data_IF_340396072775
#
_entry.id   IF_340396072775
#
_cell.length_a   1.000
_cell.length_b   1.000
_cell.length_c   1.000
_cell.angle_alpha   90.00
_cell.angle_beta   90.00
_cell.angle_gamma   90.00
#
_symmetry.space_group_name_H-M   'P 1'
#
loop_
_entity.id
_entity.type
_entity.pdbx_description
1 polymer ?
#
# COMPACT_ATOMS: atom_id res chain seq x y z
N UNK A 1 0.23 6.34 20.24
CA UNK A 1 0.45 6.24 18.67
C UNK A 1 -0.09 5.24 18.02
N UNK A 2 -1.55 4.91 17.55
CA UNK A 2 -1.81 4.16 16.97
C UNK A 2 -2.01 3.98 15.53
N UNK A 3 -1.17 3.43 14.77
CA UNK A 3 -0.83 2.84 13.66
C UNK A 3 -1.40 1.94 13.66
N UNK A 4 -2.48 2.00 11.96
CA UNK A 4 -3.15 0.71 11.26
C UNK A 4 -2.49 -0.45 11.15
N UNK A 5 -2.84 -1.39 11.45
CA UNK A 5 -2.09 -2.97 10.80
C UNK A 5 -2.31 -2.75 9.18
N UNK A 6 -1.40 -3.89 8.46
CA UNK A 6 -1.81 -4.19 6.98
C UNK A 6 -3.02 -4.60 6.91
N UNK A 7 -3.89 -5.24 8.22
CA UNK A 7 -4.97 -6.08 7.59
C UNK A 7 -6.19 -4.77 8.10
N UNK A 8 -5.90 -3.92 9.17
CA UNK A 8 -6.25 -2.56 8.68
C UNK A 8 -6.79 -2.03 7.65
N UNK A 9 -5.55 -1.60 6.97
CA UNK A 9 -5.44 -1.32 5.68
C UNK A 9 -5.90 -1.77 4.16
N UNK A 10 -6.06 -3.49 4.54
CA UNK A 10 -6.40 -4.57 3.58
C UNK A 10 -8.01 -4.44 3.49
N UNK A 11 -8.27 -4.11 5.27
CA UNK A 11 -10.15 -3.88 5.25
C UNK A 11 -10.36 -2.76 4.51
N UNK A 12 -9.79 -1.75 4.54
CA UNK A 12 -10.34 -0.40 4.24
C UNK A 12 -10.22 -0.53 2.70
N UNK A 13 -9.22 -0.86 1.79
CA UNK A 13 -8.93 -0.85 0.34
C UNK A 13 -10.34 -1.98 -0.18
N UNK A 14 -9.77 -3.40 0.51
CA UNK A 14 -10.82 -4.18 -0.22
C UNK A 14 -12.11 -4.77 0.50
N UNK A 15 -12.60 -4.52 1.51
CA UNK A 15 -13.73 -5.10 2.79
C UNK A 15 -13.23 -5.95 3.28
N UNK A 16 -14.03 -6.01 4.64
CA UNK A 16 -13.55 -7.44 5.38
C UNK A 16 -14.06 -8.49 5.25
N UNK A 17 -15.30 -8.65 4.04
CA UNK A 17 -15.93 -9.64 3.58
C UNK A 17 -15.00 -10.16 2.86
N UNK A 18 -14.01 -9.60 2.06
CA UNK A 18 -13.28 -10.37 0.99
C UNK A 18 -11.86 -10.15 2.05
N UNK A 19 -11.43 -10.07 2.53
CA UNK A 19 -10.43 -10.10 3.73
C UNK A 19 -10.34 -11.83 4.71
N UNK A 20 -11.89 -11.86 4.90
CA UNK A 20 -12.13 -12.60 5.73
C UNK A 20 -12.45 -14.28 4.96
N UNK A 21 -12.04 -14.18 3.33
CA UNK A 21 -12.92 -15.52 2.88
C UNK A 21 -11.39 -16.10 2.69
N UNK A 22 -10.13 -15.60 2.96
CA UNK A 22 -8.73 -16.53 2.76
C UNK A 22 -8.14 -16.45 4.35
N UNK A 23 -7.12 -16.94 4.43
CA UNK A 23 -6.34 -17.07 5.47
C UNK A 23 -5.23 -16.07 5.59
N UNK A 24 -5.16 -15.15 6.06
CA UNK A 24 -4.62 -13.75 5.74
C UNK A 24 -2.96 -14.11 5.72
N UNK A 25 -2.60 -14.60 6.14
CA UNK A 25 -0.95 -14.85 7.02
C UNK A 25 -0.69 -15.18 5.06
N UNK A 26 -1.12 -15.91 4.65
CA UNK A 26 -0.49 -16.02 3.39
C UNK A 26 -1.39 -15.49 1.96
N UNK A 27 -2.23 -14.81 2.28
CA UNK A 27 -3.34 -14.27 1.40
C UNK A 27 -2.40 -13.40 0.18
N UNK A 28 -2.50 -13.25 -0.57
CA UNK A 28 -2.07 -12.02 -1.55
C UNK A 28 -2.72 -10.34 -1.59
N UNK A 29 -3.85 -10.57 -0.82
CA UNK A 29 -3.89 -9.40 -0.74
C UNK A 29 -3.26 -8.66 0.86
N UNK A 30 -2.60 -9.73 1.63
CA UNK A 30 -1.41 -9.20 2.42
C UNK A 30 -0.09 -8.79 1.76
N UNK A 31 0.50 -9.40 1.29
CA UNK A 31 1.45 -9.04 0.06
C UNK A 31 1.35 -7.94 -0.83
N UNK A 32 0.03 -7.57 -1.32
CA UNK A 32 -0.28 -6.12 -1.95
C UNK A 32 -0.62 -5.13 -1.27
N UNK A 33 -0.74 -5.46 -0.19
CA UNK A 33 -1.07 -4.15 0.85
C UNK A 33 0.49 -3.68 1.57
N UNK A 34 1.10 -5.18 1.80
CA UNK A 34 2.88 -4.72 1.73
C UNK A 34 3.30 -3.42 1.39
N UNK A 35 3.10 -4.72 -0.10
CA UNK A 35 4.31 -3.52 -1.84
C UNK A 35 3.58 -2.26 -1.54
N UNK A 36 1.94 -1.88 -1.53
CA UNK A 36 1.33 -0.96 -1.57
C UNK A 36 1.81 0.20 -0.12
N UNK A 37 2.35 -0.16 1.00
CA UNK A 37 2.57 0.42 2.10
C UNK A 37 4.11 0.80 2.21
N UNK A 38 4.95 -0.66 1.48
CA UNK A 38 6.32 -0.15 0.90
C UNK A 38 6.86 1.62 -0.11
N UNK A 39 5.91 1.41 -1.50
CA UNK A 39 5.92 2.02 -1.91
C UNK A 39 5.14 3.70 -1.70
N UNK A 40 3.88 3.71 -0.98
CA UNK A 40 3.82 4.92 -0.28
C UNK A 40 4.53 5.50 0.58
N UNK A 41 5.60 4.90 1.38
CA UNK A 41 6.97 5.36 2.17
C UNK A 41 8.05 5.53 0.93
N UNK A 42 8.27 4.99 -0.11
CA UNK A 42 9.25 5.00 -1.03
C UNK A 42 8.76 6.39 -1.81
N UNK A 43 7.56 6.77 -1.77
CA UNK A 43 7.12 7.52 -2.67
C UNK A 43 7.33 9.30 -1.70
N UNK A 44 7.13 8.90 -0.49
CA UNK A 44 7.41 10.19 0.63
C UNK A 44 8.55 10.22 1.29
N UNK A 45 9.52 9.02 0.77
CA UNK A 45 11.06 9.47 1.07
C UNK A 45 11.93 10.66 -0.74
N UNK A 46 11.04 10.71 -0.89
CA UNK A 46 11.51 11.70 -2.12
C UNK A 46 11.35 11.16 -3.78
N UNK A 47 10.77 9.99 -3.31
CA UNK A 47 10.53 9.05 -4.76
C UNK A 47 9.25 10.26 -5.53
N UNK A 48 8.79 10.88 -4.86
CA UNK A 48 7.74 11.87 -5.77
C UNK A 48 8.68 13.05 -6.52
N UNK A 49 9.53 13.17 -6.25
CA UNK A 49 10.58 14.19 -7.27
C UNK A 49 10.44 13.51 -8.87
N UNK A 50 11.01 12.20 -8.76
CA UNK A 50 11.07 11.88 -9.89
C UNK A 50 10.14 11.57 -10.63
N UNK A 51 8.90 11.37 -10.02
CA UNK A 51 7.10 11.95 -11.04
C UNK A 51 7.20 13.17 -11.64
N UNK A 52 7.92 14.44 -10.54
CA UNK A 52 7.45 15.30 -10.80
C UNK A 52 8.49 16.27 -11.78
N UNK A 53 9.76 15.24 -12.04
CA UNK A 53 11.06 15.32 -12.67
C UNK A 53 11.01 15.27 -14.31
N UNK A 54 10.03 14.44 -14.67
CA UNK A 54 9.17 14.00 -16.29
C UNK A 54 9.14 15.49 -16.92
N UNK A 55 10.44 16.19 -16.59
CA UNK A 55 10.87 17.03 -18.13
C UNK A 55 9.83 18.06 -18.56
N UNK A 56 10.38 19.25 -18.19
CA UNK A 56 9.19 20.28 -19.37
C UNK A 56 10.06 19.77 -20.70
N UNK A 57 8.93 19.35 -21.67
CA UNK A 57 9.39 19.29 -23.21
C UNK A 57 9.73 20.26 -23.61
N UNK A 58 11.14 20.90 -23.80
CA UNK A 58 11.36 21.62 -24.50
C UNK A 58 10.65 21.83 -26.00
#
# INVERSE_FOLDING_TARGET
MNGATYRDIAIAIYGAARIDTDPWKTSPLRDAVIAFAEAGLALIDGGYLHLLRHRRRT
#
